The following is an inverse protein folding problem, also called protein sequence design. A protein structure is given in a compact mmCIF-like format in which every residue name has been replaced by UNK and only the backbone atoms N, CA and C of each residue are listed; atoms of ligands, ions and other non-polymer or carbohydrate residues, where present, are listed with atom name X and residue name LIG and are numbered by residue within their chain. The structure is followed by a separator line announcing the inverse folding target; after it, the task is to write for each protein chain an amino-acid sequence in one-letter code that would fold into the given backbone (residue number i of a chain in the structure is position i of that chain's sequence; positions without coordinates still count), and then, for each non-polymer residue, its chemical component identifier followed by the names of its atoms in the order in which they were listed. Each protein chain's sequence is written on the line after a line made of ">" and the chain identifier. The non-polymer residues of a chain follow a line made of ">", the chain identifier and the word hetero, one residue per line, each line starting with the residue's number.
data_IF_185428045007
#
_entry.id   IF_185428045007
#
_cell.length_a   1.000
_cell.length_b   1.000
_cell.length_c   1.000
_cell.angle_alpha   90.00
_cell.angle_beta   90.00
_cell.angle_gamma   90.00
#
_symmetry.space_group_name_H-M   'P 1'
#
loop_
_entity.id
_entity.type
_entity.pdbx_description
1 polymer ?
#
# COMPACT_ATOMS: atom_id res chain seq x y z
N UNK A 1 13.19 -12.29 -3.62
CA UNK A 1 13.60 -11.69 -5.37
C UNK A 1 13.97 -10.17 -4.95
N UNK A 2 14.42 -9.73 -5.58
CA UNK A 2 14.55 -8.21 -5.42
C UNK A 2 14.56 -7.87 -3.60
N UNK A 3 14.17 -6.60 -3.48
CA UNK A 3 14.33 -6.34 -1.80
C UNK A 3 13.49 -7.35 -0.90
N UNK A 4 13.03 -8.56 -1.26
CA UNK A 4 12.59 -10.09 -0.79
C UNK A 4 13.95 -10.59 -0.55
N UNK A 5 14.67 -10.61 -1.20
CA UNK A 5 15.95 -12.15 -1.17
C UNK A 5 16.40 -11.26 -0.45
N UNK A 6 16.47 -11.87 1.20
CA UNK A 6 17.17 -11.70 2.26
C UNK A 6 18.49 -12.10 2.38
N UNK A 7 18.90 -13.25 1.24
CA UNK A 7 20.17 -13.99 1.29
C UNK A 7 21.15 -13.46 0.58
N UNK A 8 20.27 -12.45 0.36
CA UNK A 8 21.39 -11.61 -1.19
C UNK A 8 22.33 -10.35 -0.67
N UNK A 9 23.63 -10.30 -0.37
CA UNK A 9 24.36 -9.74 0.51
C UNK A 9 24.11 -8.15 0.02
N UNK A 10 23.64 -7.95 -1.00
CA UNK A 10 23.95 -7.00 -1.96
C UNK A 10 22.38 -6.18 -1.70
N UNK A 11 21.34 -7.02 -0.91
CA UNK A 11 20.23 -6.18 0.03
C UNK A 11 20.20 -5.53 0.93
N UNK A 12 19.97 -4.19 0.99
CA UNK A 12 20.32 -3.32 1.86
C UNK A 12 18.87 -3.43 2.82
N UNK A 13 18.24 -4.14 2.35
CA UNK A 13 16.80 -4.67 3.60
C UNK A 13 17.01 -6.04 4.23
N UNK A 14 18.19 -6.77 3.89
CA UNK A 14 18.55 -8.05 4.32
C UNK A 14 18.29 -8.34 5.41
N UNK A 15 18.45 -7.32 6.43
CA UNK A 15 18.33 -7.21 8.01
C UNK A 15 16.89 -6.55 8.33
N UNK A 16 16.19 -6.34 7.97
CA UNK A 16 14.74 -5.54 8.10
C UNK A 16 13.75 -6.41 8.05
N UNK A 17 12.71 -6.00 9.32
CA UNK A 17 11.07 -6.86 9.17
C UNK A 17 10.55 -6.37 7.90
N UNK A 18 9.93 -7.61 7.56
CA UNK A 18 9.07 -7.21 6.17
C UNK A 18 7.65 -7.24 6.35
N UNK A 19 6.60 -6.63 6.19
CA UNK A 19 5.24 -6.72 6.27
C UNK A 19 4.79 -6.34 5.03
N UNK A 20 4.17 -7.57 4.33
CA UNK A 20 3.63 -7.40 3.18
C UNK A 20 2.29 -7.85 2.87
N UNK A 21 1.59 -6.49 1.68
CA UNK A 21 0.50 -6.50 1.55
C UNK A 21 -0.14 -7.02 0.25
N UNK A 22 -0.62 -8.35 -0.60
CA UNK A 22 -1.17 -8.58 -1.12
C UNK A 22 -2.07 -8.11 -2.02
N UNK A 23 -2.23 -7.80 -3.27
CA UNK A 23 -2.86 -6.85 -3.85
C UNK A 23 -4.37 -7.61 -4.78
N UNK A 24 -5.24 -8.19 -3.96
CA UNK A 24 -6.10 -8.80 -4.39
C UNK A 24 -7.42 -8.00 -4.79
N UNK A 25 -7.36 -6.70 -4.46
CA UNK A 25 -8.92 -5.81 -3.95
C UNK A 25 -8.61 -4.81 -5.64
N UNK A 26 -8.23 -5.10 -6.59
CA UNK A 26 -8.58 -4.02 -7.67
C UNK A 26 -8.89 -2.63 -8.00
N UNK A 27 -8.54 -2.08 -6.77
CA UNK A 27 -8.68 -0.19 -5.54
C UNK A 27 -7.55 0.25 -5.56
N UNK A 28 -6.16 -0.30 -5.89
CA UNK A 28 -4.60 0.22 -5.93
C UNK A 28 -4.92 0.62 -4.75
N UNK A 29 -5.37 -0.37 -3.29
CA UNK A 29 -5.02 -0.40 -1.85
C UNK A 29 -6.00 0.66 -1.41
N UNK A 30 -6.78 1.76 -1.69
CA UNK A 30 -7.48 3.02 -1.58
C UNK A 30 -8.86 2.59 -1.68
N UNK A 31 -9.41 1.73 -1.89
CA UNK A 31 -10.69 1.24 -2.05
C UNK A 31 -11.36 0.70 -0.49
N UNK A 32 -12.78 1.06 -0.16
CA UNK A 32 -13.41 0.16 0.77
C UNK A 32 -14.92 0.16 0.06
N UNK A 33 -14.61 -0.14 -1.38
CA UNK A 33 -16.55 -0.40 -1.39
C UNK A 33 -16.65 -2.23 -1.62
N UNK A 34 -17.86 -2.50 -1.70
CA UNK A 34 -18.22 -3.83 -1.93
C UNK A 34 -19.22 -3.46 -3.48
N UNK A 35 -18.57 -4.73 -4.64
CA UNK A 35 -19.46 -3.95 -6.11
C UNK A 35 -19.65 -5.38 -6.53
N UNK A 36 -21.39 -5.41 -6.81
CA UNK A 36 -21.46 -6.68 -7.33
C UNK A 36 -21.50 -6.10 -9.08
N UNK A 37 -20.50 -6.79 -9.52
CA UNK A 37 -20.77 -6.34 -11.60
C UNK A 37 -21.51 -7.38 -12.37
N UNK A 38 -21.84 -8.15 -11.61
CA UNK A 38 -22.83 -9.06 -12.04
C UNK A 38 -23.63 -10.47 -11.46
N UNK A 39 -24.94 -11.03 -11.00
CA UNK A 39 -25.25 -11.59 -10.13
C UNK A 39 -24.02 -12.80 -9.57
N UNK A 40 -23.21 -13.59 -10.54
CA UNK A 40 -22.57 -14.06 -9.87
C UNK A 40 -21.18 -13.72 -9.62
N UNK A 41 -20.85 -12.26 -9.25
CA UNK A 41 -19.06 -11.42 -9.57
C UNK A 41 -19.03 -10.29 -8.61
N UNK A 42 -18.96 -10.87 -7.44
CA UNK A 42 -19.12 -9.59 -6.27
C UNK A 42 -17.24 -9.40 -6.03
N UNK A 43 -16.60 -8.40 -6.06
CA UNK A 43 -15.49 -7.95 -5.91
C UNK A 43 -15.71 -7.09 -4.39
N UNK A 44 -14.72 -7.39 -3.52
CA UNK A 44 -14.04 -7.15 -2.23
C UNK A 44 -13.25 -5.81 -2.57
N UNK A 45 -13.63 -4.63 -2.96
CA UNK A 45 -12.49 -3.57 -2.80
C UNK A 45 -12.08 -2.69 -1.37
N UNK A 46 -11.45 -3.63 -1.00
CA UNK A 46 -11.32 -3.24 0.41
C UNK A 46 -9.63 -3.52 0.80
N UNK A 47 -9.06 -2.32 -0.23
CA UNK A 47 -7.30 -2.26 -0.01
C UNK A 47 -7.08 -1.24 1.04
N UNK A 48 -7.86 -0.11 0.87
CA UNK A 48 -7.64 0.78 2.40
C UNK A 48 -8.27 0.17 4.06
N UNK A 49 -8.91 -1.15 3.98
CA UNK A 49 -9.06 -1.66 4.98
C UNK A 49 -7.96 -2.40 5.37
N UNK A 50 -7.44 -3.54 4.13
CA UNK A 50 -5.91 -4.02 4.16
C UNK A 50 -4.78 -3.30 4.94
N UNK A 51 -4.79 -2.31 3.96
CA UNK A 51 -4.07 -1.39 4.25
C UNK A 51 -3.58 -1.23 5.59
N UNK A 52 -5.07 -0.42 6.69
CA UNK A 52 -4.80 0.06 7.42
C UNK A 52 -4.54 -1.02 8.66
N UNK A 53 -4.94 -2.14 8.26
CA UNK A 53 -4.89 -2.89 9.58
C UNK A 53 -3.40 -3.71 9.24
N UNK A 54 -2.27 -3.51 7.91
CA UNK A 54 -0.79 -3.73 7.96
C UNK A 54 -0.38 -2.48 8.98
N UNK A 55 -0.66 -0.99 8.45
CA UNK A 55 -0.30 -0.11 9.45
C UNK A 55 -0.44 -0.36 11.31
N UNK A 56 -2.01 -1.04 11.69
CA UNK A 56 -2.45 -1.23 12.91
C UNK A 56 -1.28 -2.69 13.44
N UNK A 57 -0.82 -3.26 12.31
CA UNK A 57 -0.04 -4.12 12.33
C UNK A 57 1.49 -3.85 13.14
N UNK A 58 1.75 -2.90 12.09
CA UNK A 58 3.23 -2.55 12.81
C UNK A 58 3.39 -1.79 13.72
N UNK A 59 2.30 -0.78 14.01
CA UNK A 59 2.08 -0.22 15.46
C UNK A 59 2.37 -1.08 16.57
N UNK A 60 2.06 -2.23 16.96
CA UNK A 60 1.52 -3.52 17.33
C UNK A 60 2.43 -3.93 18.19
N UNK A 61 3.52 -4.35 16.55
CA UNK A 61 4.33 -5.38 17.00
C UNK A 61 5.94 -4.38 16.73
N UNK A 62 5.79 -3.30 16.21
CA UNK A 62 7.03 -2.66 16.17
C UNK A 62 7.30 -1.20 16.72
N UNK A 63 6.46 -1.09 18.12
CA UNK A 63 5.88 0.65 18.46
C UNK A 63 7.24 1.35 18.40
N UNK A 64 8.63 0.99 18.36
CA UNK A 64 9.98 1.56 18.64
C UNK A 64 10.73 1.94 17.08
N UNK A 65 9.94 1.01 16.13
CA UNK A 65 10.57 1.20 15.27
C UNK A 65 11.00 2.99 14.49
N UNK A 66 12.70 2.57 14.13
CA UNK A 66 13.02 4.19 14.13
C UNK A 66 13.11 4.26 12.90
N UNK A 67 12.64 3.42 11.67
CA UNK A 67 13.21 3.69 10.42
C UNK A 67 12.07 2.89 9.64
N UNK A 68 11.18 3.45 8.94
CA UNK A 68 9.93 2.97 8.22
C UNK A 68 10.12 2.97 6.78
N UNK A 69 10.10 2.42 6.01
CA UNK A 69 10.07 2.06 4.59
C UNK A 69 8.93 1.52 3.94
N UNK A 70 8.07 2.22 3.55
CA UNK A 70 6.83 2.18 2.86
C UNK A 70 7.00 2.10 1.06
N UNK A 71 6.85 0.60 0.55
CA UNK A 71 7.61 0.27 -0.65
C UNK A 71 6.12 -0.22 -1.39
N UNK A 72 6.15 0.41 -2.40
CA UNK A 72 5.25 -0.24 -3.53
C UNK A 72 5.42 -0.32 -5.12
N UNK A 73 4.84 -1.25 -5.90
CA UNK A 73 4.98 -1.48 -7.37
C UNK A 73 4.00 -0.87 -8.20
N UNK A 74 4.17 -0.58 -9.38
CA UNK A 74 2.97 -0.27 -9.57
C UNK A 74 1.68 -0.18 -9.55
N UNK A 75 0.59 -1.23 -9.19
CA UNK A 75 -0.59 -0.26 -8.78
C UNK A 75 0.16 0.21 -7.10
N UNK A 76 0.53 -0.30 -6.64
CA UNK A 76 1.05 -0.54 -5.46
C UNK A 76 1.85 0.72 -4.59
N UNK A 77 2.42 1.07 -5.93
CA UNK A 77 2.95 2.87 -5.60
C UNK A 77 2.08 3.80 -5.90
N UNK A 78 0.84 3.56 -6.12
CA UNK A 78 0.01 4.88 -5.97
C UNK A 78 -0.52 5.14 -4.53
N UNK A 79 -0.13 3.95 -3.62
CA UNK A 79 -1.32 4.67 -2.30
C UNK A 79 0.27 4.24 -1.73
N UNK A 80 1.31 4.28 -1.68
CA UNK A 80 2.56 4.29 -0.94
C UNK A 80 2.52 5.99 -0.43
N UNK A 81 2.30 6.67 -1.07
CA UNK A 81 2.74 7.87 -0.10
C UNK A 81 1.36 8.29 1.03
N UNK A 82 0.23 8.03 0.62
CA UNK A 82 -1.12 8.11 1.94
C UNK A 82 -0.29 6.79 3.02
N UNK A 83 0.18 5.71 2.64
CA UNK A 83 0.27 4.83 3.92
C UNK A 83 1.31 5.13 4.52
N UNK A 84 2.68 6.32 4.02
CA UNK A 84 4.03 6.72 4.48
C UNK A 84 3.27 7.80 5.44
N UNK A 85 2.10 8.40 4.75
CA UNK A 85 1.53 10.14 5.86
C UNK A 85 0.77 8.81 7.26
N UNK A 86 0.25 8.11 7.13
CA UNK A 86 -0.43 7.42 8.06
C UNK A 86 0.33 6.11 8.89
N UNK A 87 1.43 5.85 8.52
CA UNK A 87 2.36 5.52 9.22
C UNK A 87 3.13 6.75 9.92
N UNK A 88 3.62 7.79 9.22
CA UNK A 88 4.07 8.85 9.96
C UNK A 88 3.65 9.39 11.46
N UNK A 89 1.91 9.40 11.08
CA UNK A 89 1.01 10.17 12.53
C UNK A 89 0.96 9.20 13.24
N UNK A 90 1.07 7.39 13.17
CA UNK A 90 1.21 6.58 14.11
C UNK A 90 2.41 6.71 14.59
N UNK A 91 3.89 6.85 14.30
CA UNK A 91 4.82 6.26 14.44
C UNK A 91 5.77 8.13 14.47
N UNK A 92 5.56 9.07 15.26
CA UNK A 92 5.95 10.53 15.02
C UNK A 92 7.18 10.84 14.56
N UNK A 93 8.19 9.73 15.84
CA UNK A 93 9.32 9.79 16.09
C UNK A 93 10.42 9.10 15.16
N UNK A 94 9.63 8.34 13.78
CA UNK A 94 10.13 7.37 12.89
C UNK A 94 10.46 8.19 11.82
N UNK A 95 11.69 7.85 11.56
CA UNK A 95 11.95 8.66 9.80
C UNK A 95 11.52 7.24 8.79
N UNK A 96 10.63 8.09 8.01
CA UNK A 96 10.07 7.46 6.77
C UNK A 96 10.31 7.59 5.89
N UNK A 97 10.22 6.72 5.34
CA UNK A 97 10.94 6.94 3.84
C UNK A 97 9.62 6.28 2.94
N UNK A 98 9.09 6.85 1.75
CA UNK A 98 8.18 6.46 0.70
C UNK A 98 8.99 6.09 -0.68
N UNK A 99 8.81 4.93 -1.11
CA UNK A 99 9.39 4.48 -2.67
C UNK A 99 7.91 4.02 -3.31
N UNK A 100 7.85 4.40 -4.31
CA UNK A 100 6.37 4.20 -4.90
C UNK A 100 7.31 3.79 -6.64
N UNK A 101 7.34 2.38 -7.01
CA UNK A 101 7.96 1.84 -8.25
C UNK A 101 7.24 2.02 -9.24
N UNK A 102 7.26 2.22 -10.44
CA UNK A 102 6.38 2.75 -11.53
C UNK A 102 5.11 3.18 -11.93
N UNK A 103 4.61 4.03 -10.81
CA UNK A 103 3.33 4.88 -11.37
C UNK A 103 3.65 6.02 -12.07
N UNK A 104 4.79 6.27 -12.45
CA UNK A 104 5.06 7.71 -12.62
C UNK A 104 4.51 7.70 -13.65
N UNK A 105 3.92 6.63 -14.78
CA UNK A 105 2.92 6.76 -16.02
C UNK A 105 1.44 7.07 -16.00
N UNK A 106 0.98 6.87 -14.43
CA UNK A 106 -0.60 7.04 -14.91
C UNK A 106 -0.80 8.87 -14.79
N UNK A 107 -1.50 9.43 -15.93
CA UNK A 107 -1.77 10.53 -15.70
C UNK A 107 -2.63 11.00 -15.38
N UNK A 108 -2.99 12.22 -14.94
CA UNK A 108 -3.14 13.38 -14.18
C UNK A 108 -4.85 13.62 -14.90
N UNK A 109 -5.60 12.98 -15.50
CA UNK A 109 -6.97 13.51 -16.33
C UNK A 109 -7.85 12.98 -15.30
N UNK A 110 -8.31 13.76 -14.60
CA UNK A 110 -9.47 14.16 -13.39
C UNK A 110 -10.58 13.41 -14.16
N UNK A 111 -11.35 13.11 -14.95
CA UNK A 111 -12.21 12.58 -15.71
C UNK A 111 -12.18 11.20 -15.59
N UNK A 112 -10.94 10.13 -16.24
CA UNK A 112 -10.85 8.95 -15.94
C UNK A 112 -10.33 8.59 -13.96
N UNK A 113 -9.74 9.37 -13.44
CA UNK A 113 -9.38 9.32 -11.84
C UNK A 113 -10.85 9.16 -10.95
N UNK A 114 -11.51 10.04 -11.86
CA UNK A 114 -12.93 10.02 -10.98
C UNK A 114 -13.70 8.69 -11.34
N UNK A 115 -13.80 8.38 -12.88
CA UNK A 115 -14.13 7.30 -12.69
C UNK A 115 -13.43 5.93 -12.72
N UNK A 116 -12.66 5.92 -12.30
CA UNK A 116 -11.84 4.73 -11.44
C UNK A 116 -12.38 4.83 -10.05
N UNK A 117 -12.07 6.14 -9.69
CA UNK A 117 -11.96 6.10 -8.18
C UNK A 117 -13.37 5.56 -7.78
N UNK A 118 -14.34 6.41 -8.41
CA UNK A 118 -15.80 5.97 -7.66
C UNK A 118 -16.40 4.71 -7.74
N UNK A 119 -15.43 3.97 -8.59
CA UNK A 119 -15.51 2.40 -8.38
C UNK A 119 -15.71 1.66 -6.88
N UNK A 120 -14.51 2.76 -6.19
CA UNK A 120 -13.81 2.25 -4.87
C UNK A 120 -14.47 2.52 -3.89
N UNK A 121 -15.11 3.87 -4.17
CA UNK A 121 -15.56 4.22 -3.00
C UNK A 121 -16.96 4.63 -2.44
N UNK A 122 -17.92 3.41 -2.56
CA UNK A 122 -19.18 3.16 -2.69
C UNK A 122 -19.71 1.92 -1.57
#
# INVERSE_FOLDING_TARGET
>A
GGIFDLDNPENPFAGWSMIYVPYCTGDVHIGNSTTEYSPELTVQHKGRVNGDAAVSYLVDNFPDATDVVVAGASAGSIATPLFGGLVGDQLPDAHITVFGDGSGGYPSVPGVNALIGNAWER
#
